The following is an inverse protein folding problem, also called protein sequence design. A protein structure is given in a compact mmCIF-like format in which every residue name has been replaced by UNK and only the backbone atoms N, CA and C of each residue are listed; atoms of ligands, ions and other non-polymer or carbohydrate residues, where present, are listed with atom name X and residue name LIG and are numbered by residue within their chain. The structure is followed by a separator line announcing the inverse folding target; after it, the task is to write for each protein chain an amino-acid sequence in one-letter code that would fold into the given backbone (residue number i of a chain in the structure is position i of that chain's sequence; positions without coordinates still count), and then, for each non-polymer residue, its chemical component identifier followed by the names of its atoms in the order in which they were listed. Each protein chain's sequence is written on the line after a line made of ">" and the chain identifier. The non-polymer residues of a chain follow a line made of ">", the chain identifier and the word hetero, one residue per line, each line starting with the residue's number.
data_IF_187955759606
#
_entry.id   IF_187955759606
#
_cell.length_a   1.000
_cell.length_b   1.000
_cell.length_c   1.000
_cell.angle_alpha   90.00
_cell.angle_beta   90.00
_cell.angle_gamma   90.00
#
_symmetry.space_group_name_H-M   'P 1'
#
loop_
_entity.id
_entity.type
_entity.pdbx_description
1 polymer ?
#
# COMPACT_ATOMS: atom_id res chain seq x y z
N UNK A 1 -16.91 21.23 -7.44
CA UNK A 1 -18.46 20.71 -6.67
C UNK A 1 -19.77 21.30 -7.69
N UNK A 2 -19.49 22.73 -7.64
CA UNK A 2 -20.53 23.03 -8.32
C UNK A 2 -20.95 22.98 -10.01
N UNK A 3 -19.96 22.21 -10.50
CA UNK A 3 -20.05 21.10 -12.04
C UNK A 3 -21.02 20.03 -11.50
N UNK A 4 -20.66 19.57 -10.69
CA UNK A 4 -20.96 18.16 -10.26
C UNK A 4 -22.74 18.49 -9.77
N UNK A 5 -23.21 19.60 -9.21
CA UNK A 5 -24.29 19.79 -8.90
C UNK A 5 -25.06 20.50 -10.15
N UNK A 6 -24.49 21.28 -11.17
CA UNK A 6 -25.01 21.44 -12.64
C UNK A 6 -25.81 20.14 -13.30
N UNK A 7 -24.77 19.28 -13.03
CA UNK A 7 -25.32 17.74 -13.40
C UNK A 7 -24.57 17.49 -14.67
N UNK A 8 -23.17 18.24 -14.68
CA UNK A 8 -22.22 18.06 -15.55
C UNK A 8 -21.53 16.24 -15.44
N UNK A 9 -22.07 15.93 -14.43
CA UNK A 9 -21.55 13.96 -14.63
C UNK A 9 -19.72 14.12 -14.33
N UNK A 10 -18.98 12.96 -14.97
CA UNK A 10 -17.78 12.83 -15.81
C UNK A 10 -17.11 14.14 -16.06
N UNK A 11 -17.52 15.29 -16.82
CA UNK A 11 -16.85 16.38 -16.97
C UNK A 11 -16.72 17.37 -15.50
N UNK A 12 -17.19 16.95 -14.27
CA UNK A 12 -16.85 17.38 -13.48
C UNK A 12 -15.35 17.46 -12.55
N UNK A 13 -15.25 16.01 -12.56
CA UNK A 13 -14.02 15.20 -12.46
C UNK A 13 -13.21 15.91 -13.51
N UNK A 14 -12.95 16.01 -14.79
CA UNK A 14 -11.75 16.63 -16.11
C UNK A 14 -12.09 18.05 -15.77
N UNK A 15 -12.68 18.95 -15.20
CA UNK A 15 -12.86 20.08 -15.03
C UNK A 15 -12.02 20.51 -13.73
N UNK A 16 -12.00 19.73 -12.51
CA UNK A 16 -11.47 19.40 -11.27
C UNK A 16 -9.97 19.48 -11.46
N UNK A 17 -9.71 18.20 -11.97
CA UNK A 17 -8.11 17.44 -12.38
C UNK A 17 -7.28 19.25 -13.68
N UNK A 18 -7.81 19.20 -14.64
CA UNK A 18 -7.60 20.64 -15.35
C UNK A 18 -7.58 21.89 -14.65
N UNK A 19 -8.43 22.42 -13.42
CA UNK A 19 -7.96 23.75 -12.74
C UNK A 19 -7.43 23.04 -11.49
N UNK A 20 -7.11 22.04 -11.05
CA UNK A 20 -5.77 21.86 -10.04
C UNK A 20 -4.44 21.74 -10.86
N UNK A 21 -4.06 21.39 -11.79
CA UNK A 21 -2.87 21.06 -12.69
C UNK A 21 -2.83 22.62 -13.16
N UNK A 22 -3.85 23.38 -13.46
CA UNK A 22 -3.09 24.80 -13.83
C UNK A 22 -3.21 26.04 -13.03
N UNK A 23 -4.18 25.76 -12.14
CA UNK A 23 -3.71 26.55 -10.46
C UNK A 23 -1.89 25.70 -10.11
N UNK A 24 -1.70 24.68 -9.87
CA UNK A 24 -0.61 24.32 -9.85
C UNK A 24 0.74 24.70 -10.93
N UNK A 25 -0.01 24.86 -12.19
CA UNK A 25 1.20 25.34 -13.28
C UNK A 25 1.54 26.74 -12.96
N UNK A 26 0.04 27.71 -12.75
CA UNK A 26 0.02 29.21 -12.54
C UNK A 26 1.02 29.65 -11.56
N UNK A 27 0.94 28.93 -10.28
CA UNK A 27 1.87 28.82 -8.74
C UNK A 27 3.01 28.85 -9.34
N UNK A 28 3.27 27.72 -9.78
CA UNK A 28 4.81 27.92 -10.01
C UNK A 28 5.48 28.47 -11.22
N UNK A 29 5.14 29.53 -12.12
CA UNK A 29 5.40 30.13 -12.87
C UNK A 29 5.69 31.11 -12.15
N UNK A 30 5.37 31.60 -10.68
CA UNK A 30 4.87 32.78 -10.37
C UNK A 30 6.70 32.79 -8.96
N UNK A 31 5.84 31.43 -8.00
CA UNK A 31 7.12 30.99 -7.01
C UNK A 31 8.63 30.87 -7.85
N UNK A 32 8.77 30.23 -8.94
CA UNK A 32 9.76 29.66 -9.54
C UNK A 32 10.59 30.34 -10.07
N UNK A 33 11.69 31.21 -9.93
CA UNK A 33 12.25 31.97 -10.98
C UNK A 33 12.83 31.35 -11.71
N UNK A 34 13.16 30.12 -11.99
CA UNK A 34 13.74 29.26 -12.93
C UNK A 34 12.81 29.70 -14.14
N UNK A 35 13.32 29.99 -15.56
CA UNK A 35 12.72 29.55 -17.31
C UNK A 35 12.74 28.78 -17.94
N UNK A 36 11.94 28.44 -18.37
CA UNK A 36 12.54 27.13 -19.26
C UNK A 36 13.12 27.78 -21.02
N UNK A 37 14.36 27.60 -21.29
CA UNK A 37 15.06 28.40 -22.10
C UNK A 37 14.58 27.41 -23.54
N UNK A 38 14.16 27.83 -24.93
CA UNK A 38 13.93 27.65 -26.07
C UNK A 38 15.10 26.83 -26.24
N UNK A 39 16.00 26.09 -26.33
CA UNK A 39 17.14 25.27 -26.10
C UNK A 39 17.08 24.06 -26.63
N UNK A 40 17.32 23.46 -27.95
CA UNK A 40 16.93 21.86 -28.12
C UNK A 40 18.35 21.60 -28.97
N UNK A 41 18.86 20.45 -28.16
CA UNK A 41 20.06 19.65 -28.81
C UNK A 41 19.79 18.22 -28.37
N UNK A 42 19.79 17.67 -29.83
CA UNK A 42 20.09 16.29 -30.29
C UNK A 42 20.51 15.27 -29.44
N UNK A 43 21.80 15.73 -29.22
CA UNK A 43 22.76 15.06 -28.45
C UNK A 43 22.42 15.03 -26.80
N UNK A 44 22.02 15.79 -26.56
CA UNK A 44 21.49 16.06 -24.96
C UNK A 44 19.81 14.57 -25.32
N UNK A 45 19.04 15.40 -25.92
CA UNK A 45 17.82 14.26 -26.04
C UNK A 45 18.25 12.90 -26.09
N UNK A 46 18.92 12.39 -26.78
CA UNK A 46 19.01 11.25 -27.21
C UNK A 46 20.13 10.74 -26.08
N UNK A 47 20.49 11.17 -25.41
CA UNK A 47 21.53 10.79 -23.52
C UNK A 47 20.24 10.67 -22.82
N UNK A 48 19.55 11.77 -22.96
CA UNK A 48 18.38 11.62 -21.81
C UNK A 48 17.71 10.46 -22.04
N UNK A 49 17.14 9.99 -23.35
CA UNK A 49 15.93 9.48 -24.10
C UNK A 49 16.91 7.77 -23.25
N UNK A 50 18.11 7.21 -23.68
CA UNK A 50 19.32 6.54 -23.22
C UNK A 50 18.89 5.70 -22.15
N UNK A 51 18.93 6.78 -21.01
CA UNK A 51 18.40 6.52 -19.36
C UNK A 51 16.99 6.70 -19.36
N UNK A 52 16.26 7.11 -20.11
CA UNK A 52 15.08 7.86 -19.27
C UNK A 52 13.96 6.33 -19.66
N UNK A 53 14.25 6.09 -20.88
CA UNK A 53 13.42 4.97 -21.35
C UNK A 53 13.46 3.74 -20.45
N UNK A 54 14.72 3.67 -19.93
CA UNK A 54 14.99 2.19 -19.06
C UNK A 54 13.68 2.48 -17.48
N UNK A 55 14.09 3.84 -17.27
CA UNK A 55 13.36 4.40 -16.24
C UNK A 55 11.40 3.70 -16.38
N UNK A 56 11.11 4.35 -17.70
CA UNK A 56 10.18 4.62 -18.34
C UNK A 56 9.25 2.93 -18.59
N UNK A 57 10.16 2.64 -18.77
CA UNK A 57 9.54 0.83 -18.84
C UNK A 57 9.64 0.20 -17.56
N UNK A 58 10.56 -0.02 -16.74
CA UNK A 58 10.30 -0.28 -15.44
C UNK A 58 9.11 0.24 -14.46
N UNK A 59 8.77 1.69 -14.49
CA UNK A 59 7.55 2.43 -14.35
C UNK A 59 6.38 1.89 -14.57
N UNK A 60 6.37 1.62 -15.87
CA UNK A 60 4.86 0.74 -16.54
C UNK A 60 4.95 -0.12 -16.10
N UNK A 61 6.13 -1.12 -15.99
CA UNK A 61 6.05 -2.58 -15.51
C UNK A 61 5.26 -2.61 -13.91
N UNK A 62 5.71 -2.08 -13.32
CA UNK A 62 5.26 -1.85 -11.62
C UNK A 62 3.63 -1.45 -11.88
N UNK A 63 3.29 -0.33 -12.56
CA UNK A 63 2.06 0.14 -12.76
C UNK A 63 1.31 -0.75 -13.03
N UNK A 64 1.45 -1.40 -13.96
CA UNK A 64 0.12 -2.49 -15.12
C UNK A 64 0.60 -3.75 -13.66
N UNK A 65 1.45 -3.66 -13.37
CA UNK A 65 1.87 -4.81 -12.13
C UNK A 65 0.69 -4.49 -10.75
N UNK A 66 0.68 -3.44 -10.35
CA UNK A 66 0.04 -2.92 -9.25
C UNK A 66 -1.41 -2.95 -9.70
N UNK A 67 -2.03 -2.32 -10.82
CA UNK A 67 -3.57 -1.94 -11.38
C UNK A 67 -3.50 -3.31 -11.83
N UNK A 68 -3.10 -4.35 -12.02
CA UNK A 68 -3.18 -5.39 -13.16
C UNK A 68 -4.82 -6.39 -12.59
N UNK A 69 -4.80 -6.22 -11.09
CA UNK A 69 -5.90 -6.68 -10.67
C UNK A 69 -7.27 -5.64 -11.04
N UNK A 70 -6.92 -4.47 -10.95
CA UNK A 70 -8.04 -3.75 -11.44
C UNK A 70 -8.76 -4.01 -12.72
N UNK A 71 -7.57 -4.11 -13.01
CA UNK A 71 -8.01 -4.10 -14.58
C UNK A 71 -8.01 -5.50 -15.13
N UNK A 72 -7.79 -6.61 -14.75
CA UNK A 72 -8.94 -7.91 -14.70
C UNK A 72 -10.33 -8.16 -14.08
N UNK A 73 -10.53 -7.16 -12.74
CA UNK A 73 -11.90 -6.60 -12.36
C UNK A 73 -12.54 -6.34 -13.68
N UNK A 74 -12.43 -5.29 -13.71
CA UNK A 74 -12.83 -4.50 -14.87
C UNK A 74 -13.22 -4.60 -16.41
N UNK A 75 -12.37 -6.01 -16.27
CA UNK A 75 -12.46 -6.57 -17.95
C UNK A 75 -13.42 -7.90 -17.75
N UNK A 76 -13.42 -8.63 -16.54
CA UNK A 76 -14.47 -10.18 -16.50
C UNK A 76 -15.64 -9.73 -15.62
N UNK A 77 -15.41 -8.77 -14.96
CA UNK A 77 -16.22 -8.10 -14.03
C UNK A 77 -17.42 -7.32 -14.46
N UNK A 78 -18.20 -6.42 -13.48
CA UNK A 78 -19.16 -5.76 -13.61
C UNK A 78 -17.84 -4.74 -13.15
N UNK A 79 -18.19 -3.43 -13.77
CA UNK A 79 -17.85 -2.33 -13.50
C UNK A 79 -18.20 -1.59 -11.95
N UNK A 80 -19.52 -2.01 -11.55
CA UNK A 80 -20.03 -1.74 -10.06
C UNK A 80 -19.25 -2.47 -8.96
N UNK A 81 -18.73 -3.93 -9.46
CA UNK A 81 -17.71 -4.62 -8.83
C UNK A 81 -16.17 -3.78 -8.78
N UNK A 82 -15.81 -3.55 -9.38
CA UNK A 82 -14.46 -2.44 -9.53
C UNK A 82 -14.56 -1.41 -8.81
N UNK A 83 -15.86 -0.89 -8.61
CA UNK A 83 -16.19 0.35 -7.90
C UNK A 83 -15.91 0.51 -6.48
N UNK A 84 -16.89 -1.21 -6.30
CA UNK A 84 -17.01 -1.45 -4.96
C UNK A 84 -15.07 -1.86 -3.94
N UNK A 85 -14.73 -2.89 -5.11
CA UNK A 85 -13.07 -3.38 -4.92
C UNK A 85 -12.56 -1.94 -4.36
N UNK A 86 -11.91 -0.80 -5.64
CA UNK A 86 -11.96 0.15 -5.42
C UNK A 86 -11.59 1.05 -4.27
N UNK A 87 -12.92 1.30 -4.07
CA UNK A 87 -13.46 1.76 -2.89
C UNK A 87 -13.35 1.42 -1.26
N UNK A 88 -13.71 0.19 -1.69
CA UNK A 88 -13.06 -0.69 -0.15
C UNK A 88 -11.34 -0.68 0.16
N UNK A 89 -10.48 -0.28 -0.91
CA UNK A 89 -8.97 -0.28 -1.05
C UNK A 89 -8.95 1.16 -0.43
N UNK A 90 -9.33 1.92 -0.40
CA UNK A 90 -8.74 3.88 -0.50
C UNK A 90 -8.86 3.62 0.88
N UNK A 91 -9.77 3.72 1.62
CA UNK A 91 -9.53 3.96 3.32
C UNK A 91 -8.12 3.37 3.45
N UNK A 92 -8.52 1.94 3.71
CA UNK A 92 -7.11 1.46 4.07
C UNK A 92 -5.49 2.19 3.63
N UNK A 93 -5.63 2.20 2.43
CA UNK A 93 -4.52 2.56 1.27
C UNK A 93 -4.29 4.16 1.69
N UNK A 94 -4.69 4.75 2.27
CA UNK A 94 -4.11 6.04 3.11
C UNK A 94 -3.54 6.21 4.16
N UNK A 95 -4.12 5.19 5.21
CA UNK A 95 -3.93 4.96 6.54
C UNK A 95 -2.35 4.37 6.28
N UNK A 96 -2.18 3.24 5.20
CA UNK A 96 -0.90 2.20 5.35
C UNK A 96 -0.09 3.75 4.60
N UNK A 97 -0.38 3.99 3.68
CA UNK A 97 0.91 4.88 2.68
C UNK A 97 1.49 5.87 3.54
N UNK A 98 0.42 6.70 4.31
CA UNK A 98 1.15 7.47 5.60
C UNK A 98 2.00 6.93 6.76
N UNK A 99 1.61 5.55 6.92
CA UNK A 99 2.54 5.21 7.98
C UNK A 99 3.91 4.59 7.51
N UNK A 100 3.62 4.41 6.05
CA UNK A 100 4.96 3.53 5.48
C UNK A 100 5.98 4.68 5.24
N UNK A 101 5.02 5.28 4.56
CA UNK A 101 6.30 6.55 4.25
C UNK A 101 7.12 7.87 5.30
N UNK A 102 6.26 7.71 6.71
CA UNK A 102 7.17 7.64 7.54
C UNK A 102 7.97 7.14 8.23
N UNK A 103 7.43 5.45 8.09
CA UNK A 103 8.94 4.61 8.49
C UNK A 103 10.06 4.72 7.54
N UNK A 104 9.37 4.84 6.37
CA UNK A 104 10.80 4.91 5.16
C UNK A 104 11.71 5.62 5.41
N UNK A 105 11.08 6.78 5.56
CA UNK A 105 11.76 8.30 5.68
C UNK A 105 12.68 8.35 6.66
N UNK A 106 12.54 7.58 7.55
CA UNK A 106 13.47 7.51 8.75
C UNK A 106 14.19 6.80 9.49
N UNK A 107 13.76 4.92 9.15
CA UNK A 107 14.09 3.85 9.07
C UNK A 107 15.56 3.14 8.19
N UNK A 108 15.35 3.62 7.27
CA UNK A 108 16.71 3.26 6.21
C UNK A 108 17.71 4.37 6.17
N UNK A 109 17.60 5.34 6.68
CA UNK A 109 18.64 6.43 6.97
C UNK A 109 19.47 5.82 8.19
N UNK A 110 18.36 5.65 8.87
CA UNK A 110 19.21 5.41 10.13
C UNK A 110 20.09 3.92 10.02
N UNK A 111 19.18 2.99 9.55
CA UNK A 111 19.53 1.95 10.02
C UNK A 111 20.95 2.11 8.66
N UNK A 112 21.46 2.16 7.39
CA UNK A 112 22.31 2.73 6.60
C UNK A 112 23.44 2.61 7.43
N UNK A 113 23.17 4.44 8.57
CA UNK A 113 24.43 4.40 9.48
C UNK A 113 25.10 3.85 10.05
N UNK A 114 24.17 2.33 10.70
CA UNK A 114 24.87 1.69 11.54
C UNK A 114 24.67 -0.03 10.65
N UNK A 115 24.88 0.22 9.53
CA UNK A 115 24.98 -1.06 9.18
C UNK A 115 25.99 -2.24 9.54
N UNK A 116 27.48 -1.38 10.13
CA UNK A 116 28.44 -2.37 10.26
C UNK A 116 28.05 -2.73 11.60
N UNK A 117 26.81 -2.49 12.69
CA UNK A 117 26.69 -3.69 13.73
C UNK A 117 25.46 -4.03 13.05
N UNK A 118 25.38 -5.29 13.52
CA UNK A 118 24.17 -6.38 12.61
C UNK A 118 23.07 -6.35 13.83
N UNK A 119 23.88 -6.20 15.17
CA UNK A 119 22.98 -6.29 16.41
C UNK A 119 21.92 -5.07 16.61
N UNK A 120 22.51 -4.37 16.51
CA UNK A 120 22.08 -2.80 16.61
C UNK A 120 21.01 -2.58 15.44
N UNK A 121 21.53 -3.07 13.65
CA UNK A 121 20.46 -2.83 13.03
C UNK A 121 19.42 -3.86 12.84
N UNK A 122 19.33 -5.38 13.82
CA UNK A 122 18.55 -5.81 14.23
C UNK A 122 17.63 -5.74 15.71
N UNK A 123 18.05 -4.45 16.72
CA UNK A 123 17.13 -4.33 17.42
C UNK A 123 16.40 -3.47 17.17
N UNK A 124 17.04 -2.16 16.20
CA UNK A 124 15.86 -0.87 15.57
C UNK A 124 15.44 -1.85 14.71
N UNK A 125 15.45 -2.69 13.62
CA UNK A 125 14.20 -3.58 12.90
C UNK A 125 13.05 -3.70 13.28
N UNK A 126 14.05 -4.59 14.80
CA UNK A 126 12.92 -4.56 16.01
C UNK A 126 12.03 -3.85 16.75
N UNK A 127 12.40 -3.32 17.01
CA UNK A 127 11.44 -2.23 17.42
C UNK A 127 11.22 -1.19 16.24
N UNK A 128 11.47 -1.25 15.38
CA UNK A 128 10.46 -0.38 14.19
C UNK A 128 9.43 -1.06 14.00
N UNK A 129 9.23 -2.38 14.00
CA UNK A 129 8.26 -3.86 13.77
C UNK A 129 7.13 -3.70 14.77
N UNK A 130 7.60 -3.54 16.12
CA UNK A 130 6.98 -3.74 17.11
C UNK A 130 6.19 -2.08 17.43
N UNK A 131 6.68 -0.95 17.45
CA UNK A 131 6.09 0.53 17.27
C UNK A 131 5.14 0.36 16.00
N UNK A 132 5.34 0.33 14.84
CA UNK A 132 4.57 0.08 13.86
C UNK A 132 2.97 -0.51 13.78
N UNK A 133 3.71 -1.69 14.10
CA UNK A 133 2.42 -3.15 14.42
C UNK A 133 1.84 -2.78 15.64
N UNK A 134 2.02 -2.00 16.48
CA UNK A 134 1.50 -1.59 17.70
C UNK A 134 0.52 -0.48 17.20
N UNK A 135 0.50 0.54 16.14
CA UNK A 135 -0.37 1.36 15.82
C UNK A 135 -0.97 1.27 14.87
N UNK A 136 -0.47 0.50 13.57
CA UNK A 136 -1.31 -0.06 12.81
C UNK A 136 -2.34 -1.01 13.13
N UNK A 137 -2.09 -2.16 13.88
CA UNK A 137 -3.27 -2.90 14.20
C UNK A 137 -4.13 -2.55 14.77
N UNK A 138 -4.54 -1.31 15.87
CA UNK A 138 -5.55 -0.94 15.98
C UNK A 138 -6.39 -0.21 15.20
N UNK A 139 -5.91 0.53 14.61
CA UNK A 139 -6.08 1.70 13.38
C UNK A 139 -7.03 0.46 12.36
N UNK A 140 -6.02 -0.49 11.86
CA UNK A 140 -6.64 -1.14 10.74
C UNK A 140 -7.73 -2.25 11.63
N UNK A 141 -8.04 -2.72 12.55
CA UNK A 141 -8.92 -3.00 13.28
C UNK A 141 -10.07 -2.48 13.58
N UNK A 142 -9.67 -1.48 14.18
CA UNK A 142 -10.95 -0.41 14.54
C UNK A 142 -11.75 -0.29 13.11
N UNK A 143 -10.87 0.31 12.30
CA UNK A 143 -11.99 0.61 10.61
C UNK A 143 -12.50 -0.54 10.40
N UNK A 144 -11.76 -1.48 10.04
CA UNK A 144 -12.52 -3.19 9.75
C UNK A 144 -13.88 -3.28 10.91
N UNK A 145 -13.83 -2.97 11.87
CA UNK A 145 -14.80 -3.52 12.88
C UNK A 145 -15.75 -2.15 12.91
N UNK A 146 -15.95 -1.35 12.22
CA UNK A 146 -16.28 -0.18 12.49
C UNK A 146 -16.82 -0.07 10.80
N UNK A 147 -16.32 -0.83 9.66
CA UNK A 147 -16.60 -0.45 8.40
C UNK A 147 -18.05 -0.03 7.69
N UNK A 148 -18.68 -1.11 8.42
CA UNK A 148 -20.34 -0.46 8.47
C UNK A 148 -20.68 1.07 8.28
N UNK A 149 -20.58 1.55 9.69
CA UNK A 149 -20.88 2.72 9.99
C UNK A 149 -20.13 3.40 9.40
N UNK A 150 -18.79 3.07 9.32
CA UNK A 150 -17.97 4.54 8.55
C UNK A 150 -18.30 4.44 6.99
N UNK A 151 -18.84 3.28 6.66
CA UNK A 151 -18.89 3.57 4.86
C UNK A 151 -20.59 3.84 5.12
N UNK A 152 -21.31 3.89 5.70
CA UNK A 152 -23.00 4.29 5.53
C UNK A 152 -22.81 6.01 5.98
N UNK A 153 -21.87 6.06 7.11
CA UNK A 153 -21.79 7.83 7.11
C UNK A 153 -21.24 8.88 6.08
N UNK A 154 -20.27 7.72 5.84
CA UNK A 154 -18.58 8.73 4.79
C UNK A 154 -19.46 8.79 3.42
N UNK A 155 -19.76 7.41 2.65
CA UNK A 155 -20.07 6.99 1.75
C UNK A 155 -22.06 6.93 0.73
N UNK A 156 -22.31 6.81 2.27
CA UNK A 156 -23.79 6.27 2.12
C UNK A 156 -24.19 4.80 1.55
N UNK A 157 -25.52 4.08 2.01
CA UNK A 157 -25.89 3.12 1.96
C UNK A 157 -25.69 2.12 0.50
N UNK A 158 -25.29 2.93 -0.62
CA UNK A 158 -25.28 2.38 -1.82
C UNK A 158 -23.91 1.74 -1.60
N UNK A 159 -22.79 2.32 -1.25
CA UNK A 159 -21.21 2.03 -1.02
C UNK A 159 -21.35 0.66 -0.38
N UNK A 160 -21.83 0.32 0.85
CA UNK A 160 -22.44 -0.80 1.85
C UNK A 160 -21.60 -2.16 1.15
N UNK A 161 -21.82 -2.22 -0.03
CA UNK A 161 -21.36 -3.76 -0.82
C UNK A 161 -19.52 -3.38 -1.24
N UNK A 162 -18.93 -2.38 -0.62
CA UNK A 162 -17.70 -1.90 -0.48
C UNK A 162 -16.86 -3.20 0.89
N UNK A 163 -17.97 -2.91 1.96
CA UNK A 163 -17.69 -3.30 3.28
C UNK A 163 -16.66 -4.53 3.43
N UNK A 164 -17.20 -5.62 2.37
CA UNK A 164 -16.53 -7.05 3.09
C UNK A 164 -14.77 -6.55 2.10
N UNK A 165 -14.69 -5.97 1.08
CA UNK A 165 -13.52 -5.72 0.33
C UNK A 165 -12.48 -4.95 1.30
N UNK A 166 -13.14 -3.90 2.58
CA UNK A 166 -12.66 -2.99 3.26
C UNK A 166 -11.63 -3.81 4.54
N UNK A 167 -12.65 -4.70 4.98
CA UNK A 167 -12.09 -5.59 5.92
C UNK A 167 -11.11 -6.36 5.55
N UNK A 168 -10.87 -7.07 4.15
CA UNK A 168 -10.23 -7.64 3.81
C UNK A 168 -8.84 -7.05 3.46
N UNK A 169 -9.19 -5.48 2.86
CA UNK A 169 -7.91 -4.35 2.95
C UNK A 169 -7.10 -4.18 4.21
N UNK A 170 -7.68 -4.00 5.40
CA UNK A 170 -7.85 -3.81 6.56
C UNK A 170 -6.70 -5.14 7.01
N UNK A 171 -7.17 -5.74 6.64
CA UNK A 171 -6.52 -7.17 7.61
C UNK A 171 -5.34 -7.23 6.67
N UNK A 172 -5.35 -7.16 5.35
CA UNK A 172 -4.42 -7.23 4.57
C UNK A 172 -2.77 -6.66 5.11
N UNK A 173 -3.64 -4.75 5.14
CA UNK A 173 -2.37 -3.71 5.41
C UNK A 173 -1.94 -3.63 6.68
N UNK A 174 -2.42 -3.90 7.56
CA UNK A 174 -1.73 -4.30 9.01
C UNK A 174 -0.95 -4.70 9.08
N UNK A 175 -0.29 -5.95 8.56
CA UNK A 175 1.09 -6.17 8.31
C UNK A 175 1.81 -5.88 7.60
N UNK A 176 1.77 -4.85 7.15
CA UNK A 176 2.52 -4.07 5.44
C UNK A 176 4.00 -3.35 6.32
N UNK A 177 3.85 -3.02 7.66
CA UNK A 177 4.93 -2.42 8.29
C UNK A 177 5.95 -3.17 8.43
N UNK A 178 5.56 -4.40 8.82
CA UNK A 178 6.46 -5.70 8.82
C UNK A 178 7.77 -5.80 7.36
N UNK A 179 6.71 -5.72 6.45
CA UNK A 179 7.52 -6.09 4.98
C UNK A 179 8.03 -4.38 4.80
N UNK A 180 7.95 -3.51 5.56
CA UNK A 180 8.73 -2.34 4.85
C UNK A 180 9.98 -1.94 5.96
N UNK A 181 9.76 -2.58 7.00
CA UNK A 181 11.00 -2.66 8.23
C UNK A 181 11.92 -3.67 7.97
N UNK A 182 11.62 -4.93 7.01
CA UNK A 182 12.65 -6.46 6.86
C UNK A 182 13.19 -5.92 5.18
N UNK A 183 12.38 -5.04 4.02
CA UNK A 183 13.10 -4.74 3.20
C UNK A 183 14.00 -3.48 3.71
N UNK A 184 13.96 -2.63 4.60
CA UNK A 184 14.71 -1.50 5.04
C UNK A 184 15.72 -1.98 5.76
N UNK A 185 15.91 -3.29 6.32
CA UNK A 185 17.14 -3.57 7.15
C UNK A 185 17.72 -4.45 5.97
N UNK A 186 17.37 -4.78 4.59
CA UNK A 186 18.00 -5.56 4.10
C UNK A 186 19.39 -4.56 2.72
N UNK A 187 18.02 -3.60 2.57
CA UNK A 187 18.28 -2.02 1.54
C UNK A 187 19.79 -1.61 2.49
N UNK A 188 19.23 -1.45 4.19
CA UNK A 188 20.62 -0.81 4.48
C UNK A 188 21.57 -1.40 4.84
N UNK A 189 21.36 -2.77 4.92
CA UNK A 189 22.75 -3.69 4.56
C UNK A 189 23.34 -3.93 3.12
N UNK A 190 23.11 -2.80 2.49
CA UNK A 190 23.62 -3.27 0.90
C UNK A 190 23.59 -4.05 0.14
N UNK A 191 22.38 -4.79 0.09
CA UNK A 191 21.86 -6.37 -0.05
C UNK A 191 21.02 -6.23 -1.19
N UNK A 192 20.98 -5.23 -2.11
CA UNK A 192 20.09 -5.05 -3.35
C UNK A 192 20.00 -6.28 -3.92
N UNK A 193 21.12 -7.02 -4.31
CA UNK A 193 20.83 -8.17 -5.33
C UNK A 193 19.38 -9.04 -4.54
N UNK A 194 19.61 -8.87 -3.17
CA UNK A 194 18.15 -9.83 -2.41
C UNK A 194 17.32 -9.01 -2.65
N UNK A 195 16.99 -7.62 -2.19
CA UNK A 195 15.91 -7.18 -2.71
C UNK A 195 15.21 -6.87 -3.67
N UNK A 196 16.04 -7.19 -4.50
CA UNK A 196 15.35 -7.35 -6.38
C UNK A 196 14.74 -9.01 -6.66
N UNK A 197 15.47 -9.75 -5.76
CA UNK A 197 15.31 -11.21 -6.28
C UNK A 197 13.89 -11.76 -5.26
N UNK A 198 14.29 -11.10 -3.87
CA UNK A 198 12.39 -10.91 -3.55
C UNK A 198 11.04 -10.26 -3.58
N UNK A 199 11.38 -8.95 -4.46
CA UNK A 199 10.77 -7.86 -5.13
C UNK A 199 9.62 -9.28 -6.49
N UNK A 200 11.02 -9.59 -7.00
CA UNK A 200 10.58 -10.26 -8.29
C UNK A 200 10.02 -12.05 -7.78
N UNK A 201 10.28 -13.15 -6.64
CA UNK A 201 9.61 -13.60 -6.02
C UNK A 201 8.01 -13.57 -5.80
N UNK A 202 7.91 -12.23 -4.97
CA UNK A 202 6.86 -11.28 -4.37
C UNK A 202 5.68 -11.01 -5.87
N UNK A 203 6.30 -10.75 -7.08
CA UNK A 203 5.47 -10.16 -8.15
C UNK A 203 5.07 -11.96 -8.84
N UNK A 204 5.89 -12.54 -8.98
CA UNK A 204 5.47 -14.33 -9.31
C UNK A 204 4.29 -15.30 -8.81
N UNK A 205 4.65 -15.23 -7.21
CA UNK A 205 3.61 -15.95 -6.48
C UNK A 205 1.72 -14.73 -6.68
N UNK A 206 2.61 -13.17 -6.48
CA UNK A 206 0.70 -12.77 -7.13
C UNK A 206 0.13 -12.89 -7.78
N UNK A 207 0.99 -12.87 -8.95
CA UNK A 207 0.56 -13.15 -9.98
C UNK A 207 -0.07 -14.48 -10.26
N UNK A 208 0.61 -15.97 -9.99
CA UNK A 208 0.34 -17.15 -9.90
C UNK A 208 -1.51 -16.76 -8.57
N UNK A 209 -1.25 -16.60 -7.75
CA UNK A 209 -2.54 -16.27 -7.11
C UNK A 209 -3.58 -15.57 -7.69
N UNK A 210 -3.10 -14.62 -8.42
CA UNK A 210 -4.35 -13.94 -9.47
C UNK A 210 -5.08 -14.37 -10.31
N UNK A 211 -4.09 -15.03 -10.79
CA UNK A 211 -4.39 -16.03 -12.05
C UNK A 211 -5.24 -16.95 -12.02
N UNK A 212 -5.22 -18.21 -10.66
CA UNK A 212 -5.70 -19.28 -10.35
C UNK A 212 -7.51 -18.73 -9.68
N UNK A 213 -7.14 -17.42 -8.83
CA UNK A 213 -8.61 -16.66 -8.66
C UNK A 213 -9.46 -16.01 -9.15
N UNK A 214 -8.88 -15.37 -10.59
CA UNK A 214 -9.75 -14.73 -11.06
C UNK A 214 -10.89 -15.26 -11.83
N UNK A 215 -11.25 -16.12 -11.78
CA UNK A 215 -12.07 -17.45 -12.27
C UNK A 215 -13.25 -17.12 -11.17
N UNK A 216 -12.92 -16.99 -10.24
CA UNK A 216 -14.04 -17.72 -8.99
C UNK A 216 -14.68 -16.08 -8.29
N UNK A 217 -14.16 -15.41 -9.18
CA UNK A 217 -15.23 -13.82 -8.48
C UNK A 217 -13.99 -13.08 -7.78
N UNK A 218 -14.54 -11.83 -7.31
CA UNK A 218 -14.12 -10.61 -7.23
C UNK A 218 -13.18 -10.83 -5.93
N UNK A 219 -14.20 -11.26 -4.67
CA UNK A 219 -14.20 -11.74 -3.79
C UNK A 219 -13.00 -12.50 -3.55
N UNK A 220 -12.99 -13.73 -4.60
CA UNK A 220 -11.76 -14.96 -4.61
C UNK A 220 -10.59 -14.30 -4.62
N UNK A 221 -10.60 -13.33 -5.85
CA UNK A 221 -9.64 -12.41 -6.10
C UNK A 221 -8.80 -11.48 -4.62
N UNK A 222 -9.74 -10.83 -3.86
CA UNK A 222 -9.50 -9.96 -3.09
C UNK A 222 -8.78 -10.85 -1.65
N UNK A 223 -9.73 -12.35 -1.17
CA UNK A 223 -9.25 -13.06 -0.39
C UNK A 223 -7.46 -13.86 -0.16
N UNK A 224 -7.04 -14.25 -1.98
CA UNK A 224 -5.80 -14.01 -2.37
C UNK A 224 -5.06 -12.75 -1.94
N UNK A 225 -5.62 -11.68 -2.13
CA UNK A 225 -4.25 -10.79 -1.20
C UNK A 225 -4.00 -11.17 0.18
N UNK A 226 -4.92 -11.87 1.09
CA UNK A 226 -4.20 -12.19 2.26
C UNK A 226 -3.63 -13.72 1.93
N UNK A 227 -3.63 -14.20 1.36
CA UNK A 227 -2.62 -15.83 1.08
C UNK A 227 -1.15 -14.37 0.38
N UNK A 228 -1.56 -13.77 0.11
CA UNK A 228 -0.09 -12.93 -0.81
C UNK A 228 0.64 -12.47 0.22
N UNK A 229 -0.18 -11.76 1.05
CA UNK A 229 0.35 -11.14 2.23
C UNK A 229 1.23 -11.91 2.74
N UNK A 230 0.60 -13.17 3.40
CA UNK A 230 1.52 -14.05 4.45
C UNK A 230 2.49 -14.38 4.07
N UNK A 231 2.53 -15.08 2.44
CA UNK A 231 3.40 -15.63 1.53
C UNK A 231 4.72 -14.64 1.42
N UNK A 232 4.47 -12.88 1.29
CA UNK A 232 5.07 -12.14 0.62
C UNK A 232 6.02 -11.82 2.32
N UNK A 233 5.34 -12.04 3.50
CA UNK A 233 5.83 -11.65 4.93
C UNK A 233 6.90 -13.05 5.08
N UNK A 234 6.75 -14.26 4.67
CA UNK A 234 7.43 -15.18 4.58
C UNK A 234 9.16 -15.32 4.14
N UNK A 235 8.94 -14.72 2.76
CA UNK A 235 9.56 -14.54 1.84
C UNK A 235 10.46 -12.90 1.85
N UNK A 236 9.75 -12.15 2.74
CA UNK A 236 10.98 -11.05 2.96
C UNK A 236 11.93 -11.29 4.27
N UNK A 237 11.02 -11.87 5.11
CA UNK A 237 11.70 -12.66 6.51
C UNK A 237 12.87 -13.36 6.58
N UNK A 238 13.12 -14.03 5.16
CA UNK A 238 13.68 -15.21 5.30
C UNK A 238 14.94 -14.75 5.26
N UNK A 239 15.49 -13.77 4.60
CA UNK A 239 17.31 -13.63 4.28
C UNK A 239 17.27 -12.78 5.56
N UNK A 240 16.15 -12.01 6.57
CA UNK A 240 16.64 -11.64 7.54
C UNK A 240 16.82 -12.21 8.83
N UNK A 241 16.55 -13.74 8.80
CA UNK A 241 17.51 -14.85 9.61
C UNK A 241 18.78 -15.30 9.42
N UNK A 242 19.34 -14.70 8.47
CA UNK A 242 20.84 -14.89 7.95
C UNK A 242 21.88 -13.82 8.13
N UNK A 243 20.71 -12.55 7.85
CA UNK A 243 21.58 -11.20 7.72
C UNK A 243 21.95 -10.64 9.01
N UNK A 244 20.65 -11.08 9.64
CA UNK A 244 20.37 -10.33 11.57
C UNK A 244 20.44 -11.27 12.14
N UNK A 245 20.16 -12.46 12.60
CA UNK A 245 19.71 -13.70 13.28
C UNK A 245 18.48 -13.20 13.79
N UNK A 246 17.21 -12.93 13.02
CA UNK A 246 16.49 -12.34 13.08
C UNK A 246 14.92 -13.19 12.07
N UNK A 247 14.10 -14.58 12.69
CA UNK A 247 13.70 -15.21 12.06
C UNK A 247 12.27 -14.86 11.86
N UNK A 248 11.69 -15.52 11.38
CA UNK A 248 10.41 -15.25 10.86
C UNK A 248 9.31 -15.08 12.72
N UNK A 249 9.25 -16.45 13.26
CA UNK A 249 8.93 -16.69 14.36
C UNK A 249 9.37 -15.82 15.21
N UNK A 250 10.25 -14.83 15.91
CA UNK A 250 10.32 -14.07 16.15
C UNK A 250 9.65 -13.05 16.01
N UNK A 251 9.61 -12.54 15.18
CA UNK A 251 9.00 -11.64 14.03
C UNK A 251 7.11 -11.70 14.48
N UNK A 252 6.99 -12.68 14.68
CA UNK A 252 5.56 -13.18 14.80
C UNK A 252 5.03 -13.17 16.42
N UNK A 253 6.07 -13.54 17.53
CA UNK A 253 6.30 -13.40 18.61
C UNK A 253 6.21 -11.79 19.42
N UNK A 254 6.98 -11.13 18.46
CA UNK A 254 7.34 -9.78 18.79
C UNK A 254 5.97 -8.84 18.61
N UNK A 255 4.83 -9.35 17.38
CA UNK A 255 3.74 -8.24 16.78
C UNK A 255 2.24 -9.16 18.24
N UNK A 256 2.63 -10.37 18.10
CA UNK A 256 1.56 -11.18 18.65
C UNK A 256 0.85 -10.10 19.85
N UNK A 257 1.13 -9.81 20.69
CA UNK A 257 0.73 -8.67 21.61
C UNK A 257 -0.36 -7.97 20.67
N UNK A 258 0.30 -7.32 20.15
CA UNK A 258 -0.69 -5.95 19.37
C UNK A 258 -1.54 -6.41 18.46
N UNK A 259 -1.57 -7.22 17.88
CA UNK A 259 -2.38 -7.97 17.16
C UNK A 259 -3.64 -8.88 17.93
N UNK A 260 -3.28 -9.34 19.09
CA UNK A 260 -4.02 -9.86 20.39
C UNK A 260 -4.73 -8.73 20.86
N UNK A 261 -4.34 -7.48 21.45
CA UNK A 261 -4.80 -6.22 21.90
C UNK A 261 -5.77 -5.77 20.81
N UNK A 262 -5.23 -5.72 19.47
CA UNK A 262 -5.83 -5.32 18.18
C UNK A 262 -7.50 -6.02 18.23
N UNK A 263 -7.45 -7.18 18.28
CA UNK A 263 -8.71 -8.41 17.80
C UNK A 263 -9.34 -7.94 19.05
N UNK A 264 -8.68 -7.98 20.42
CA UNK A 264 -10.18 -7.75 21.55
C UNK A 264 -10.20 -6.73 21.39
N UNK A 265 -9.95 -5.36 21.17
CA UNK A 265 -10.90 -4.00 20.66
C UNK A 265 -11.71 -4.34 20.10
N UNK A 266 -11.16 -4.93 18.64
CA UNK A 266 -12.73 -5.14 17.67
C UNK A 266 -13.79 -5.97 18.03
N UNK A 267 -13.65 -7.20 18.94
CA UNK A 267 -14.34 -7.84 19.62
C UNK A 267 -15.34 -6.95 20.54
N UNK A 268 -14.57 -6.30 21.33
CA UNK A 268 -15.39 -5.50 22.05
C UNK A 268 -15.76 -4.30 21.37
N UNK A 269 -15.86 -3.87 20.37
CA UNK A 269 -16.39 -2.52 19.47
C UNK A 269 -17.90 -3.64 19.07
N UNK A 270 -17.49 -4.77 18.21
CA UNK A 270 -18.78 -5.28 18.48
C UNK A 270 -19.85 -5.72 19.13
N UNK A 271 -19.10 -6.55 20.37
CA UNK A 271 -19.95 -6.36 21.32
C UNK A 271 -21.20 -4.57 21.53
N UNK A 272 -20.80 -3.71 21.64
CA UNK A 272 -20.93 -2.45 21.54
C UNK A 272 -22.23 -2.33 20.72
N UNK A 273 -21.64 -2.14 19.34
CA UNK A 273 -23.13 -2.35 18.09
C UNK A 273 -23.70 -3.39 18.61
N UNK A 274 -23.86 -4.85 19.09
CA UNK A 274 -24.78 -5.40 19.02
C UNK A 274 -25.68 -5.19 20.23
N UNK A 275 -25.56 -4.78 21.22
CA UNK A 275 -26.27 -4.31 22.11
C UNK A 275 -27.15 -3.20 22.31
N UNK A 276 -26.34 -1.69 21.01
CA UNK A 276 -27.19 -0.11 21.01
C UNK A 276 -27.89 -0.45 19.86
N UNK A 277 -27.99 -1.62 18.49
CA UNK A 277 -28.99 -1.71 18.00
C UNK A 277 -29.45 -2.99 17.68
N UNK A 278 -30.09 -3.44 19.03
CA UNK A 278 -31.11 -4.57 19.67
C UNK A 278 -32.26 -3.30 20.63
#
# INVERSE_FOLDING_TARGET
>A
IYLAYAGAGVWAIVAQQLSNTTIDTFILWITVKWRPKKLFSWKRLKKLLSFGWKILVSALLDTVYTNIRSLVIGKMYSSADLAFYNQGDKLPSVIVNNINTSIDSVLLPTLAKQQDDRERVKNMTRRAIKISTYIMAPLMMGLAFCATSVVDLVLTEKWLPCVPFLQIFCITYMFYPIHTANLNAIKAMGRSDLFLKLEIAKKIVGMILLLSTMWFGVMAMAYSLLVSMITSMIINSWPNRQLLNYSFKEQMIDIFPSVTLAVVMGIAISFINFFEFS
#
